data_IF_199807170717
#
_entry.id   IF_199807170717
#
_cell.length_a   1.000
_cell.length_b   1.000
_cell.length_c   1.000
_cell.angle_alpha   90.00
_cell.angle_beta   90.00
_cell.angle_gamma   90.00
#
_symmetry.space_group_name_H-M   'P 1'
#
loop_
_entity.id
_entity.type
_entity.pdbx_description
1 polymer ?
#
# COMPACT_ATOMS: atom_id res chain seq x y z
N UNK A 1 -32.08 -8.59 -24.94
CA UNK A 1 -32.27 -9.21 -23.55
C UNK A 1 -31.90 -8.43 -22.20
N UNK A 2 -32.51 -7.52 -21.63
CA UNK A 2 -31.94 -6.71 -20.13
C UNK A 2 -31.31 -7.18 -20.08
N UNK A 3 -30.16 -6.14 -19.15
CA UNK A 3 -29.26 -6.63 -17.97
C UNK A 3 -29.72 -7.10 -16.69
N UNK A 4 -31.19 -6.63 -16.10
CA UNK A 4 -31.96 -7.30 -15.09
C UNK A 4 -32.55 -8.57 -15.65
N UNK A 5 -33.62 -8.81 -17.11
CA UNK A 5 -33.78 -9.94 -17.74
C UNK A 5 -32.38 -11.53 -17.17
N UNK A 6 -31.43 -10.64 -17.79
CA UNK A 6 -30.56 -11.89 -17.42
C UNK A 6 -30.10 -12.12 -15.68
N UNK A 7 -29.85 -11.31 -15.13
CA UNK A 7 -29.60 -11.59 -13.44
C UNK A 7 -30.94 -12.12 -12.59
N UNK A 8 -32.46 -11.77 -13.08
CA UNK A 8 -33.22 -12.54 -13.26
C UNK A 8 -33.69 -14.24 -13.01
N UNK A 9 -33.13 -14.03 -14.46
CA UNK A 9 -33.00 -16.04 -15.28
C UNK A 9 -31.72 -16.92 -14.60
N UNK A 10 -30.69 -15.90 -13.91
CA UNK A 10 -29.38 -16.92 -13.51
C UNK A 10 -30.42 -16.67 -12.37
N UNK A 11 -30.11 -15.56 -11.19
CA UNK A 11 -30.80 -15.92 -10.03
C UNK A 11 -32.10 -17.33 -9.81
N UNK A 12 -33.02 -17.07 -10.80
CA UNK A 12 -34.27 -18.41 -10.69
C UNK A 12 -33.70 -19.78 -10.84
N UNK A 13 -32.52 -20.03 -11.54
CA UNK A 13 -31.64 -21.10 -11.85
C UNK A 13 -31.00 -21.96 -11.00
N UNK A 14 -30.23 -20.95 -10.24
CA UNK A 14 -29.40 -21.19 -8.71
C UNK A 14 -29.94 -21.30 -7.59
N UNK A 15 -31.17 -20.04 -7.18
CA UNK A 15 -32.38 -20.38 -6.07
C UNK A 15 -32.63 -21.74 -5.33
N UNK A 16 -32.66 -22.77 -6.02
CA UNK A 16 -32.59 -23.92 -5.88
C UNK A 16 -31.34 -24.70 -5.23
N UNK A 17 -30.41 -24.34 -5.40
CA UNK A 17 -29.40 -24.56 -4.77
C UNK A 17 -28.52 -24.25 -3.62
N UNK A 18 -28.80 -22.77 -3.74
CA UNK A 18 -28.57 -22.00 -2.42
C UNK A 18 -29.06 -22.12 -1.15
N UNK A 19 -28.26 -22.48 -0.09
CA UNK A 19 -28.60 -22.24 1.37
C UNK A 19 -28.54 -20.82 1.57
N UNK A 20 -29.68 -20.95 2.84
CA UNK A 20 -30.16 -19.67 3.94
C UNK A 20 -28.80 -18.82 3.87
N UNK A 21 -28.10 -17.91 2.99
CA UNK A 21 -27.16 -16.86 3.81
C UNK A 21 -25.77 -17.46 3.16
N UNK A 22 -25.76 -18.28 2.34
CA UNK A 22 -24.74 -18.42 1.05
C UNK A 22 -24.69 -17.38 0.19
N UNK A 23 -23.84 -17.25 -0.25
CA UNK A 23 -23.40 -16.30 -1.87
C UNK A 23 -22.52 -17.15 -2.68
N UNK A 24 -22.70 -16.73 -3.70
CA UNK A 24 -21.83 -17.33 -5.02
C UNK A 24 -21.74 -16.43 -5.91
N UNK A 25 -20.27 -16.66 -6.50
CA UNK A 25 -19.70 -15.58 -7.42
C UNK A 25 -20.20 -16.35 -8.75
N UNK A 26 -20.68 -15.59 -9.61
CA UNK A 26 -20.69 -16.77 -10.65
C UNK A 26 -19.96 -15.89 -11.81
N UNK A 27 -19.08 -16.64 -13.02
CA UNK A 27 -18.62 -16.14 -13.98
C UNK A 27 -18.75 -16.74 -15.48
N UNK A 28 -18.47 -16.35 -16.53
CA UNK A 28 -18.25 -17.22 -17.93
C UNK A 28 -17.27 -16.88 -18.32
N UNK A 29 -16.19 -17.09 -18.96
CA UNK A 29 -14.71 -16.82 -19.65
C UNK A 29 -15.57 -16.79 -21.43
N UNK A 30 -14.64 -16.19 -22.05
CA UNK A 30 -14.89 -15.75 -23.40
C UNK A 30 -15.23 -17.51 -24.27
N UNK A 31 -14.90 -18.65 -24.05
CA UNK A 31 -15.40 -19.93 -24.38
C UNK A 31 -16.16 -20.16 -23.56
N UNK A 32 -17.23 -19.79 -23.54
CA UNK A 32 -18.62 -19.99 -22.55
C UNK A 32 -18.48 -21.46 -21.18
N UNK A 33 -17.39 -20.95 -20.77
CA UNK A 33 -16.96 -22.06 -19.46
C UNK A 33 -17.40 -21.14 -18.14
N UNK A 34 -18.50 -21.69 -17.46
CA UNK A 34 -18.94 -21.18 -16.02
C UNK A 34 -18.22 -21.77 -14.84
N UNK A 35 -17.57 -20.68 -14.20
CA UNK A 35 -16.78 -21.27 -12.48
C UNK A 35 -17.65 -20.10 -11.47
N UNK A 36 -18.02 -21.14 -10.52
CA UNK A 36 -18.46 -20.50 -9.72
C UNK A 36 -17.88 -20.97 -8.27
N UNK A 37 -17.86 -19.21 -7.61
CA UNK A 37 -16.67 -19.61 -6.19
C UNK A 37 -17.69 -19.24 -5.24
N UNK A 38 -17.24 -20.08 -4.04
CA UNK A 38 -17.79 -19.82 -2.91
C UNK A 38 -17.15 -18.44 -2.15
N UNK A 39 -17.43 -17.08 -1.59
CA UNK A 39 -16.71 -16.18 -1.36
C UNK A 39 -16.50 -16.62 0.57
N UNK A 40 -15.25 -16.68 0.51
CA UNK A 40 -14.44 -17.03 1.84
C UNK A 40 -14.11 -18.49 2.48
N UNK A 41 -13.98 -19.37 1.15
CA UNK A 41 -13.42 -21.03 1.28
C UNK A 41 -12.13 -20.61 1.00
N UNK A 42 -11.44 -20.57 1.84
CA UNK A 42 -9.58 -20.36 1.70
C UNK A 42 -8.92 -19.95 0.68
N UNK A 43 -9.52 -20.09 -0.92
CA UNK A 43 -9.07 -19.17 -1.64
C UNK A 43 -9.45 -17.55 -1.41
N UNK A 44 -8.83 -16.82 -0.83
CA UNK A 44 -8.59 -14.81 -0.93
C UNK A 44 -8.80 -14.94 -2.35
N UNK A 45 -9.89 -14.07 -2.79
CA UNK A 45 -10.41 -13.63 -3.96
C UNK A 45 -9.60 -13.49 -4.84
N UNK A 46 -8.65 -14.81 -5.23
CA UNK A 46 -7.16 -14.75 -6.25
C UNK A 46 -8.11 -14.11 -7.59
N UNK A 47 -7.42 -12.99 -7.99
CA UNK A 47 -7.66 -11.90 -9.36
C UNK A 47 -7.74 -13.18 -10.43
N UNK A 48 -8.54 -12.65 -10.84
CA UNK A 48 -9.10 -12.70 -12.14
C UNK A 48 -7.39 -13.10 -12.87
N UNK A 49 -6.48 -11.86 -13.18
CA UNK A 49 -5.19 -11.65 -13.11
C UNK A 49 -4.64 -13.43 -13.21
N UNK A 50 -5.05 -14.11 -11.81
CA UNK A 50 -3.86 -15.18 -11.81
C UNK A 50 -4.15 -16.49 -12.53
N UNK A 51 -5.73 -16.62 -12.91
CA UNK A 51 -6.14 -17.27 -13.91
C UNK A 51 -5.81 -17.00 -15.69
N UNK A 52 -6.49 -15.77 -16.08
CA UNK A 52 -6.07 -15.07 -17.03
C UNK A 52 -4.68 -15.10 -17.51
N UNK A 53 -3.75 -14.12 -16.43
CA UNK A 53 -2.96 -13.45 -16.89
C UNK A 53 -1.58 -14.24 -15.84
N UNK A 54 -1.10 -15.51 -15.39
CA UNK A 54 -0.30 -15.85 -14.27
C UNK A 54 1.32 -15.53 -13.68
N UNK A 55 1.55 -15.15 -15.38
CA UNK A 55 2.71 -14.57 -15.50
C UNK A 55 2.98 -12.99 -15.01
N UNK A 56 1.95 -12.39 -15.69
CA UNK A 56 1.47 -10.93 -15.29
C UNK A 56 0.91 -10.89 -13.80
N UNK A 57 0.38 -11.74 -13.37
CA UNK A 57 0.07 -11.50 -11.34
C UNK A 57 1.43 -12.15 -10.88
N UNK A 58 2.38 -12.82 -11.16
CA UNK A 58 3.00 -13.55 -10.35
C UNK A 58 4.50 -12.39 -10.24
N UNK A 59 4.19 -11.31 -11.39
CA UNK A 59 5.12 -9.97 -11.56
C UNK A 59 4.38 -9.51 -10.47
N UNK A 60 3.04 -8.69 -10.53
CA UNK A 60 2.56 -7.92 -9.96
C UNK A 60 2.44 -8.26 -8.36
N UNK A 61 2.36 -9.32 -7.85
CA UNK A 61 3.26 -9.47 -6.61
C UNK A 61 4.19 -9.72 -5.93
N UNK A 62 5.32 -9.89 -7.09
CA UNK A 62 6.60 -9.65 -6.77
C UNK A 62 6.66 -8.48 -6.57
N UNK A 63 6.30 -7.35 -7.42
CA UNK A 63 6.42 -5.59 -7.20
C UNK A 63 5.79 -5.42 -6.89
N UNK A 64 4.67 -6.10 -5.77
CA UNK A 64 4.11 -5.39 -4.35
C UNK A 64 4.84 -5.59 -3.74
N UNK A 65 5.48 -6.93 -3.45
CA UNK A 65 6.14 -7.27 -2.52
C UNK A 65 7.68 -6.38 -2.14
N UNK A 66 7.73 -5.90 -3.27
CA UNK A 66 9.75 -4.87 -3.35
C UNK A 66 8.98 -3.54 -2.95
N UNK A 67 7.80 -3.09 -3.49
CA UNK A 67 7.39 -1.68 -2.65
C UNK A 67 6.82 -1.89 -1.25
N UNK A 68 6.10 -3.14 -0.93
CA UNK A 68 5.70 -3.18 0.54
C UNK A 68 7.35 -3.20 1.60
N UNK A 69 8.33 -4.11 0.81
CA UNK A 69 9.90 -4.30 2.00
C UNK A 69 10.21 -3.17 1.81
N UNK A 70 10.33 -1.94 1.06
CA UNK A 70 10.78 -1.07 0.93
C UNK A 70 11.06 -0.40 2.18
N UNK A 71 9.74 -0.78 3.21
CA UNK A 71 9.70 0.01 4.68
C UNK A 71 10.38 -1.19 5.65
N UNK A 72 11.24 -1.76 5.41
CA UNK A 72 12.12 -2.44 6.35
C UNK A 72 12.45 -2.41 8.08
N UNK A 73 11.74 -3.37 8.74
CA UNK A 73 11.90 -2.77 10.24
C UNK A 73 13.74 -2.10 10.62
N UNK A 74 14.65 -2.16 9.71
CA UNK A 74 15.94 -1.86 10.01
C UNK A 74 15.51 -0.03 10.10
N UNK A 75 14.50 0.21 9.36
CA UNK A 75 14.58 2.26 9.40
C UNK A 75 13.83 1.95 10.75
N UNK A 76 13.52 1.58 11.52
CA UNK A 76 12.72 1.23 13.10
C UNK A 76 13.72 1.21 14.36
N UNK A 77 14.80 0.87 14.19
CA UNK A 77 16.24 0.86 14.59
C UNK A 77 16.97 2.32 14.20
N UNK A 78 17.08 2.54 13.32
CA UNK A 78 17.47 3.85 13.04
C UNK A 78 17.22 4.97 13.29
N UNK A 79 15.92 5.02 13.55
CA UNK A 79 14.86 6.27 14.51
C UNK A 79 15.24 5.92 15.81
N UNK A 80 14.92 4.70 16.33
CA UNK A 80 15.15 4.44 17.63
C UNK A 80 16.50 4.80 18.21
N UNK A 81 17.80 4.88 17.64
CA UNK A 81 19.11 5.34 17.93
C UNK A 81 19.14 6.82 17.68
N UNK A 82 18.72 6.97 16.66
CA UNK A 82 18.71 8.93 16.59
C UNK A 82 18.01 9.29 17.71
N UNK A 83 17.07 8.80 17.91
CA UNK A 83 15.95 9.84 19.31
C UNK A 83 16.88 9.35 21.04
N UNK A 84 17.42 7.85 20.90
CA UNK A 84 18.02 7.58 22.20
C UNK A 84 19.17 8.61 21.83
N UNK A 85 20.09 9.11 21.19
CA UNK A 85 21.35 9.97 20.81
C UNK A 85 20.97 11.52 21.11
N UNK A 86 19.57 11.61 20.67
CA UNK A 86 19.20 12.95 20.60
C UNK A 86 18.89 13.44 22.41
N UNK A 87 18.42 12.10 22.96
CA UNK A 87 17.52 12.41 24.37
C UNK A 87 19.04 12.31 25.55
N UNK A 88 20.12 11.46 24.83
CA UNK A 88 21.60 11.13 25.89
C UNK A 88 22.39 12.85 25.58
N UNK A 89 22.62 13.33 24.36
CA UNK A 89 22.81 14.19 23.98
C UNK A 89 22.25 15.53 24.89
N UNK A 90 21.05 15.62 25.14
CA UNK A 90 20.31 16.78 25.66
C UNK A 90 20.35 16.45 27.39
N UNK A 91 21.15 15.04 27.57
CA UNK A 91 21.24 15.00 29.27
C UNK A 91 23.23 15.09 29.43
N UNK A 92 23.60 14.72 28.66
CA UNK A 92 24.77 14.55 28.89
C UNK A 92 25.54 15.97 28.15
N UNK A 93 26.80 15.87 30.10
CA UNK A 93 27.61 17.08 30.00
C UNK A 93 27.91 17.64 28.72
N UNK A 94 28.41 16.74 27.65
CA UNK A 94 29.14 17.28 26.65
C UNK A 94 28.34 18.41 25.68
N UNK A 95 27.22 18.81 25.90
CA UNK A 95 26.67 19.51 25.00
C UNK A 95 26.89 20.77 25.90
N UNK A 96 27.56 21.18 26.90
CA UNK A 96 27.55 22.37 28.02
C UNK A 96 29.19 23.19 27.15
N UNK A 97 29.67 22.08 26.63
CA UNK A 97 30.91 22.79 25.83
C UNK A 97 30.71 23.64 24.21
N UNK A 98 29.44 22.90 23.98
CA UNK A 98 28.60 24.00 22.60
C UNK A 98 27.31 24.93 23.18
N UNK A 99 26.75 24.67 23.78
CA UNK A 99 26.19 26.30 24.42
C UNK A 99 27.38 26.95 25.25
N UNK A 100 27.82 28.20 24.75
CA UNK A 100 28.50 29.23 25.02
C UNK A 100 28.03 29.31 26.97
N UNK A 101 28.76 29.40 28.14
CA UNK A 101 28.25 29.67 29.18
C UNK A 101 27.34 30.83 29.76
N UNK A 102 27.09 31.64 28.78
CA UNK A 102 26.46 32.88 29.42
C UNK A 102 24.72 31.91 29.40
N UNK A 103 24.37 33.10 30.49
CA UNK A 103 23.24 33.40 31.33
C UNK A 103 22.08 32.91 30.31
N UNK A 104 22.17 33.21 29.06
CA UNK A 104 20.99 32.82 28.22
C UNK A 104 21.00 31.15 27.38
N UNK A 105 22.07 30.63 27.50
CA UNK A 105 22.39 29.47 27.06
C UNK A 105 21.94 28.36 28.32
N UNK A 106 22.43 28.36 29.13
CA UNK A 106 22.02 27.98 30.24
C UNK A 106 20.49 27.34 30.62
N UNK A 107 19.68 28.58 30.26
CA UNK A 107 18.19 29.02 30.57
C UNK A 107 17.28 28.10 29.46
N UNK A 108 18.04 28.36 28.36
CA UNK A 108 17.68 27.76 27.24
C UNK A 108 18.01 26.06 27.22
N UNK A 109 19.05 25.41 28.05
CA UNK A 109 19.13 24.07 27.86
C UNK A 109 18.07 23.33 28.95
N UNK A 110 17.90 24.21 30.20
CA UNK A 110 16.73 23.66 31.05
C UNK A 110 15.47 23.76 30.58
N UNK A 111 15.20 24.92 29.44
CA UNK A 111 13.84 24.68 28.74
C UNK A 111 13.65 23.82 28.13
N UNK A 112 15.03 23.03 27.39
CA UNK A 112 15.00 22.14 26.75
C UNK A 112 14.88 20.65 27.52
N UNK A 113 15.16 20.27 28.50
CA UNK A 113 14.82 19.51 29.65
C UNK A 113 13.43 19.24 30.33
N UNK A 114 12.49 20.27 29.47
CA UNK A 114 11.44 19.69 30.36
C UNK A 114 10.76 18.74 29.47
N UNK A 115 9.98 18.15 30.23
CA UNK A 115 8.80 16.84 29.65
C UNK A 115 8.37 17.02 28.23
N UNK A 116 7.83 18.25 28.04
CA UNK A 116 6.67 18.37 26.60
C UNK A 116 8.04 18.88 25.70
N UNK A 117 9.30 18.90 25.32
CA UNK A 117 10.17 19.14 24.07
C UNK A 117 10.48 17.23 24.11
N UNK A 118 10.69 16.18 25.00
CA UNK A 118 10.38 14.97 24.14
C UNK A 118 9.40 14.82 23.90
N UNK A 119 8.14 15.42 24.25
CA UNK A 119 6.62 14.97 23.55
C UNK A 119 6.84 15.42 22.66
N UNK A 120 7.12 16.66 22.21
CA UNK A 120 7.35 17.45 20.70
C UNK A 120 7.69 16.57 19.57
N UNK A 121 9.21 16.41 19.62
CA UNK A 121 10.14 15.88 19.85
C UNK A 121 10.00 13.98 19.21
N UNK A 122 8.90 13.55 20.16
CA UNK A 122 8.20 12.17 19.76
C UNK A 122 7.55 12.58 18.50
N UNK A 123 6.78 13.33 18.85
CA UNK A 123 5.45 13.83 17.43
C UNK A 123 6.22 14.12 16.16
N UNK A 124 7.53 14.67 16.62
CA UNK A 124 8.11 15.00 15.06
C UNK A 124 8.58 14.17 14.60
N UNK A 125 9.52 13.18 15.27
CA UNK A 125 10.01 11.64 14.75
C UNK A 125 8.74 10.85 14.23
N UNK A 126 7.58 10.98 14.79
CA UNK A 126 6.78 9.61 14.05
C UNK A 126 6.34 10.55 13.27
N UNK A 127 5.77 11.97 12.77
CA UNK A 127 5.62 12.64 11.26
C UNK A 127 6.66 12.35 9.96
N UNK A 128 8.18 12.51 10.58
CA UNK A 128 9.07 12.40 9.77
C UNK A 128 9.01 10.76 9.53
N UNK A 129 9.31 9.81 10.30
CA UNK A 129 8.90 7.98 10.11
C UNK A 129 7.55 8.66 9.04
N UNK A 130 6.56 8.44 9.34
CA UNK A 130 5.61 8.02 8.42
C UNK A 130 6.02 9.20 6.53
N UNK A 131 6.16 9.77 6.83
CA UNK A 131 6.57 10.77 5.26
C UNK A 131 7.76 10.20 4.88
N UNK A 132 8.56 9.33 5.42
CA UNK A 132 9.99 9.04 5.54
C UNK A 132 9.85 7.64 4.36
N UNK A 133 8.37 6.86 5.05
CA UNK A 133 8.10 5.42 4.78
C UNK A 133 6.94 5.42 3.18
N UNK A 134 6.45 6.86 2.98
CA UNK A 134 5.84 7.44 1.93
C UNK A 134 6.26 7.22 0.67
N UNK A 135 7.71 8.08 0.96
CA UNK A 135 8.47 8.67 0.24
C UNK A 135 9.13 7.22 -0.69
N UNK A 136 9.90 6.15 0.40
CA UNK A 136 10.40 4.83 -0.04
C UNK A 136 9.53 4.03 -0.88
N UNK A 137 8.43 3.94 -0.12
CA UNK A 137 7.15 3.20 -1.19
C UNK A 137 7.01 4.20 -2.59
N UNK A 138 6.88 5.33 -2.68
CA UNK A 138 6.64 6.12 -4.05
C UNK A 138 7.75 6.43 -4.57
N UNK A 139 9.09 5.84 -4.13
CA UNK A 139 10.29 5.82 -5.31
C UNK A 139 10.25 4.53 -5.31
N UNK A 140 10.82 3.35 -4.75
CA UNK A 140 10.43 1.86 -5.40
C UNK A 140 9.09 1.90 -6.25
N UNK A 141 8.04 2.32 -6.17
CA UNK A 141 7.32 1.88 -7.08
C UNK A 141 7.37 2.80 -8.85
N UNK A 142 8.06 4.02 -8.58
CA UNK A 142 8.54 4.67 -9.78
C UNK A 142 9.50 4.08 -10.49
N UNK A 143 10.21 3.27 -9.68
CA UNK A 143 11.20 2.08 -10.43
C UNK A 143 10.29 1.19 -11.23
N UNK A 144 9.69 0.02 -10.32
CA UNK A 144 8.83 -0.72 -10.79
C UNK A 144 7.75 -0.32 -12.07
N UNK A 145 7.45 0.99 -12.11
CA UNK A 145 6.43 1.66 -13.12
C UNK A 145 6.77 1.59 -14.44
N UNK A 146 7.70 1.42 -14.71
CA UNK A 146 7.88 1.59 -16.29
C UNK A 146 8.84 -0.01 -16.65
N UNK A 147 9.13 -1.01 -15.47
CA UNK A 147 8.72 -2.35 -16.18
C UNK A 147 7.47 -2.67 -16.04
N UNK A 148 6.74 -2.37 -15.65
CA UNK A 148 4.85 -2.66 -15.02
C UNK A 148 4.81 -2.03 -16.49
N UNK A 149 4.24 -0.88 -16.89
CA UNK A 149 4.13 -0.08 -18.31
C UNK A 149 4.32 -1.13 -19.60
N UNK A 150 5.77 -1.79 -19.18
CA UNK A 150 6.50 -2.27 -20.62
C UNK A 150 5.15 -3.44 -20.67
N UNK A 151 5.03 -4.30 -19.43
CA UNK A 151 4.90 -5.55 -19.34
C UNK A 151 3.34 -5.63 -19.84
N UNK A 152 2.54 -4.64 -19.29
CA UNK A 152 0.67 -4.11 -19.52
C UNK A 152 1.27 -4.26 -21.29
N UNK A 153 1.98 -3.88 -21.84
CA UNK A 153 2.12 -3.07 -23.23
C UNK A 153 2.10 -4.21 -24.33
N UNK A 154 3.26 -5.07 -23.40
CA UNK A 154 3.37 -6.59 -24.34
C UNK A 154 2.31 -7.35 -24.40
N UNK A 155 1.38 -7.56 -23.07
CA UNK A 155 0.54 -8.57 -22.88
C UNK A 155 -1.26 -7.40 -23.28
N UNK A 156 -0.94 -5.89 -23.82
CA UNK A 156 -1.93 -5.59 -24.50
C UNK A 156 -3.25 -5.48 -23.60
N UNK A 157 -3.11 -5.18 -22.17
CA UNK A 157 -3.57 -4.86 -20.87
C UNK A 157 -3.76 -3.51 -20.59
N UNK A 158 -5.15 -2.86 -20.98
CA UNK A 158 -4.98 -1.99 -19.95
C UNK A 158 -4.78 -1.34 -18.42
N UNK A 159 -4.11 -0.32 -17.92
CA UNK A 159 -4.00 -0.38 -16.31
C UNK A 159 -5.05 0.15 -16.02
N UNK A 160 -5.99 0.41 -16.29
CA UNK A 160 -7.77 0.41 -15.80
C UNK A 160 -8.21 -0.59 -15.85
N UNK A 161 -7.94 -1.66 -17.00
CA UNK A 161 -8.20 -2.89 -16.92
C UNK A 161 -7.69 -4.08 -15.37
N UNK A 162 -6.52 -3.77 -15.86
CA UNK A 162 -5.83 -4.50 -14.96
C UNK A 162 -5.92 -4.10 -12.85
N UNK A 163 -6.47 -2.28 -13.13
CA UNK A 163 -6.92 -1.90 -11.80
C UNK A 163 -8.47 -2.53 -11.61
N UNK A 164 -9.26 -2.65 -12.35
CA UNK A 164 -10.33 -3.36 -11.93
C UNK A 164 -10.11 -5.01 -11.83
N UNK A 165 -9.33 -5.69 -12.08
CA UNK A 165 -9.11 -6.98 -11.87
C UNK A 165 -8.31 -7.26 -10.58
N UNK A 166 -7.55 -5.74 -10.46
CA UNK A 166 -6.81 -6.25 -8.72
C UNK A 166 -8.08 -5.85 -7.81
N UNK A 167 -9.14 -5.15 -7.54
CA UNK A 167 -10.05 -4.92 -6.60
C UNK A 167 -10.73 -6.03 -5.82
N UNK A 168 -10.18 -5.70 -4.66
CA UNK A 168 -10.35 -7.05 -3.67
C UNK A 168 -9.03 -8.17 -3.35
N UNK A 169 -8.15 -7.56 -3.88
CA UNK A 169 -6.96 -8.81 -3.94
C UNK A 169 -6.07 -7.63 -3.25
N UNK A 170 -6.01 -8.68 -1.46
CA UNK A 170 -5.42 -7.47 -0.76
C UNK A 170 -3.74 -8.04 -0.96
N UNK A 171 -3.34 -9.01 -1.94
CA UNK A 171 -1.79 -9.12 -1.80
C UNK A 171 -1.46 -8.38 -3.02
N UNK A 172 -1.91 -7.68 -3.53
CA UNK A 172 -1.09 -6.39 -4.29
C UNK A 172 -1.91 -5.07 -4.39
N UNK A 173 -2.74 -5.06 -2.81
CA UNK A 173 -3.12 -3.77 -2.39
C UNK A 173 -2.85 -1.94 -2.60
N UNK A 174 -0.79 -2.36 -2.20
CA UNK A 174 -0.07 -1.62 -2.14
C UNK A 174 0.28 -1.40 -4.01
N UNK A 175 0.50 -1.85 -4.44
CA UNK A 175 0.87 -1.65 -5.67
C UNK A 175 -0.51 -0.79 -6.05
N UNK A 176 -1.74 -1.92 -6.07
CA UNK A 176 -3.16 -0.85 -6.73
C UNK A 176 -3.22 0.35 -6.07
N UNK A 177 -2.93 1.07 -4.90
CA UNK A 177 -2.96 2.10 -4.47
C UNK A 177 -1.95 3.25 -5.41
N UNK A 178 -1.22 2.78 -5.36
CA UNK A 178 0.16 3.50 -6.55
C UNK A 178 -0.34 4.19 -7.28
N UNK A 179 -0.76 2.63 -8.14
CA UNK A 179 -1.21 2.79 -9.51
C UNK A 179 -2.63 3.90 -9.83
N UNK A 180 -3.85 3.59 -9.26
CA UNK A 180 -4.75 4.29 -8.80
C UNK A 180 -4.11 5.97 -8.76
N UNK A 181 -3.68 6.05 -7.80
CA UNK A 181 -2.78 7.74 -7.78
C UNK A 181 -2.58 7.85 -9.46
N UNK A 182 -1.14 7.50 -9.69
CA UNK A 182 -0.56 7.54 -11.02
C UNK A 182 -1.81 8.13 -12.35
N UNK A 183 -3.07 7.19 -12.26
CA UNK A 183 -3.77 7.67 -13.27
C UNK A 183 -4.64 9.05 -12.83
N UNK A 184 -5.29 8.97 -11.52
CA UNK A 184 -5.88 10.60 -11.42
C UNK A 184 -4.48 11.73 -11.15
N UNK A 185 -3.60 11.29 -11.18
CA UNK A 185 -2.34 12.49 -11.77
C UNK A 185 -2.52 12.51 -13.41
N UNK A 186 -2.31 11.57 -13.88
CA UNK A 186 -2.66 10.92 -15.09
C UNK A 186 -3.26 12.09 -15.46
N UNK A 187 -5.08 12.40 -15.54
CA UNK A 187 -5.97 12.80 -15.86
C UNK A 187 -5.69 13.53 -15.45
N UNK A 188 -4.99 14.73 -14.23
CA UNK A 188 -5.15 15.86 -14.18
C UNK A 188 -4.27 16.47 -15.09
N UNK A 189 -3.16 15.56 -15.73
CA UNK A 189 -2.01 16.44 -16.17
C UNK A 189 -2.12 16.76 -17.78
N UNK A 190 -3.34 16.17 -18.31
CA UNK A 190 -3.97 16.10 -19.11
C UNK A 190 -5.33 16.94 -19.99
N UNK A 191 -5.78 18.15 -19.00
CA UNK A 191 -6.72 18.81 -18.86
C UNK A 191 -6.26 20.27 -18.29
#
# INVERSE_FOLDING_TARGET
>A
MDADERSNKILSAIEPILEPGESYVVSADDAGKVSVSLPGEDDSVRSILSTTHPRLYGYLLAANERISSSSGCALVLVYLAASGLISFGLHSRALHGLFPGDAGGQKLLESLRSGWVYAVLTIVILVVWGKHEAWLEERAYSRERNELSDHLNRERLDAYEVLAHMEGDDSIDTLGKHMKLDQRLGALSGA
#
